data_IF_653298359775
#
_entry.id   IF_653298359775
#
_cell.length_a   1.000
_cell.length_b   1.000
_cell.length_c   1.000
_cell.angle_alpha   90.00
_cell.angle_beta   90.00
_cell.angle_gamma   90.00
#
_symmetry.space_group_name_H-M   'P 1'
#
loop_
_entity.id
_entity.type
_entity.pdbx_description
1 polymer ?
#
# COMPACT_ATOMS: atom_id res chain seq x y z
N UNK A 1 -21.84 5.02 13.49
CA UNK A 1 -21.18 5.90 13.05
C UNK A 1 -21.36 6.00 11.22
N UNK A 2 -21.81 7.19 10.81
CA UNK A 2 -22.26 6.60 9.04
C UNK A 2 -20.81 6.91 8.05
N UNK A 3 -21.10 6.39 7.30
CA UNK A 3 -19.95 5.74 5.97
C UNK A 3 -19.34 6.98 5.78
N UNK A 4 -19.96 8.20 5.42
CA UNK A 4 -19.59 9.30 5.41
C UNK A 4 -18.22 9.99 6.61
N UNK A 5 -18.52 9.71 7.36
CA UNK A 5 -17.64 10.28 8.65
C UNK A 5 -16.45 9.52 8.52
N UNK A 6 -16.82 7.79 8.24
CA UNK A 6 -15.31 7.25 8.46
C UNK A 6 -14.51 7.89 6.52
N UNK A 7 -15.32 7.51 5.80
CA UNK A 7 -14.56 7.99 5.01
C UNK A 7 -13.99 9.70 4.98
N UNK A 8 -14.70 10.67 5.31
CA UNK A 8 -13.68 12.10 5.53
C UNK A 8 -12.87 11.89 6.60
N UNK A 9 -12.73 11.09 7.78
CA UNK A 9 -11.77 11.06 8.88
C UNK A 9 -10.51 10.22 8.06
N UNK A 10 -10.99 9.26 7.66
CA UNK A 10 -9.56 8.37 7.40
C UNK A 10 -8.95 9.35 5.58
N UNK A 11 -9.85 9.87 4.92
CA UNK A 11 -9.60 11.15 4.06
C UNK A 11 -8.31 11.69 4.55
N UNK A 12 -9.31 13.22 5.51
CA UNK A 12 -8.12 13.48 6.08
C UNK A 12 -6.83 13.67 7.04
N UNK A 13 -6.96 11.61 7.63
CA UNK A 13 -5.98 11.42 8.32
C UNK A 13 -5.03 11.06 7.46
N UNK A 14 -4.96 10.47 6.17
CA UNK A 14 -4.16 10.69 5.29
C UNK A 14 -3.57 10.95 4.36
N UNK A 15 -4.01 12.08 4.64
CA UNK A 15 -3.38 13.76 4.20
C UNK A 15 -2.26 14.27 4.82
N UNK A 16 -3.07 14.04 6.14
CA UNK A 16 -1.90 14.75 7.53
C UNK A 16 -0.82 13.64 7.65
N UNK A 17 -1.32 12.25 7.62
CA UNK A 17 -0.08 11.86 7.21
C UNK A 17 1.40 11.69 6.29
N UNK A 18 0.61 11.80 5.06
CA UNK A 18 1.29 11.82 4.23
C UNK A 18 2.29 13.64 4.81
N UNK A 19 1.69 14.90 4.58
CA UNK A 19 2.02 16.18 5.24
C UNK A 19 3.50 16.07 6.39
N UNK A 20 3.25 14.77 6.96
CA UNK A 20 4.18 14.66 8.28
C UNK A 20 5.38 13.43 7.71
N UNK A 21 4.72 12.84 6.94
CA UNK A 21 5.80 11.34 6.29
C UNK A 21 6.87 12.01 5.37
N UNK A 22 6.15 13.72 4.48
CA UNK A 22 7.04 14.28 3.46
C UNK A 22 8.36 14.92 4.33
N UNK A 23 7.71 15.51 5.46
CA UNK A 23 8.10 16.50 6.04
C UNK A 23 9.66 15.54 7.00
N UNK A 24 9.54 14.76 7.63
CA UNK A 24 10.36 13.65 7.97
C UNK A 24 11.11 12.83 6.71
N UNK A 25 10.69 12.40 6.06
CA UNK A 25 11.81 12.14 4.70
C UNK A 25 12.87 13.24 4.22
N UNK A 26 12.88 14.11 4.17
CA UNK A 26 13.68 15.28 4.37
C UNK A 26 15.04 15.32 5.02
N UNK A 27 14.80 14.42 6.18
CA UNK A 27 15.57 14.24 7.19
C UNK A 27 16.18 13.10 7.55
N UNK A 28 15.26 11.98 7.20
CA UNK A 28 15.72 10.71 7.41
C UNK A 28 14.98 9.42 6.45
N UNK A 29 15.97 9.23 5.87
CA UNK A 29 15.78 8.35 4.75
C UNK A 29 15.05 6.73 5.25
N UNK A 30 13.96 6.25 4.58
CA UNK A 30 13.27 5.11 4.97
C UNK A 30 14.22 4.05 5.37
N UNK A 31 14.06 3.05 6.02
CA UNK A 31 15.74 1.97 5.97
C UNK A 31 14.95 0.75 5.56
N UNK A 32 14.85 0.97 4.14
CA UNK A 32 14.71 -0.54 3.37
C UNK A 32 15.19 -0.06 2.00
N UNK A 33 15.75 -1.01 1.26
CA UNK A 33 16.03 -0.77 0.01
C UNK A 33 17.46 -0.83 0.07
N UNK A 34 17.95 0.61 -0.42
CA UNK A 34 19.06 0.86 -0.20
C UNK A 34 19.72 1.72 0.79
N UNK A 35 19.06 2.08 1.84
CA UNK A 35 19.02 2.49 3.20
C UNK A 35 19.22 1.34 4.52
N UNK A 36 18.95 0.31 3.96
CA UNK A 36 18.80 -0.92 5.00
C UNK A 36 19.73 -0.50 6.28
N UNK A 37 19.64 -0.64 7.21
CA UNK A 37 19.79 -0.62 8.82
C UNK A 37 19.84 -1.49 9.96
N UNK A 38 20.74 -1.59 10.52
CA UNK A 38 20.31 -2.51 11.65
C UNK A 38 19.22 -1.33 12.90
N UNK A 39 18.76 -2.24 13.72
CA UNK A 39 18.07 -1.38 15.03
C UNK A 39 16.44 -1.36 14.41
N UNK A 40 15.99 -1.76 13.23
CA UNK A 40 14.01 -1.79 12.98
C UNK A 40 13.63 -3.28 13.24
N UNK A 41 14.10 -3.60 14.02
CA UNK A 41 13.32 -5.06 14.48
C UNK A 41 13.67 -6.51 13.73
N UNK A 42 12.73 -7.03 13.87
CA UNK A 42 12.64 -8.42 12.85
C UNK A 42 12.62 -7.83 11.46
N UNK A 43 13.52 -8.92 10.69
CA UNK A 43 13.45 -8.66 9.33
C UNK A 43 12.51 -9.80 8.31
N UNK A 44 12.31 -9.76 7.94
CA UNK A 44 11.41 -11.29 6.34
C UNK A 44 12.16 -11.04 5.12
N UNK A 45 12.16 -12.08 4.39
CA UNK A 45 12.48 -12.03 2.79
C UNK A 45 11.73 -10.63 2.26
N UNK A 46 12.58 -9.98 1.75
CA UNK A 46 12.52 -8.72 0.74
C UNK A 46 11.14 -9.00 -0.57
N UNK A 47 11.29 -10.29 -1.19
CA UNK A 47 10.37 -10.93 -2.15
C UNK A 47 8.71 -10.67 -1.28
N UNK A 48 8.95 -11.33 -0.05
CA UNK A 48 7.85 -11.45 0.22
C UNK A 48 7.49 -9.84 1.38
N UNK A 49 8.09 -9.40 1.83
CA UNK A 49 7.63 -8.27 2.23
C UNK A 49 7.25 -7.27 1.01
N UNK A 50 7.76 -7.53 0.17
CA UNK A 50 7.02 -6.72 -0.96
C UNK A 50 5.63 -7.06 -1.49
N UNK A 51 5.16 -8.29 -1.71
CA UNK A 51 3.73 -8.91 -1.83
C UNK A 51 3.23 -8.56 -0.70
N UNK A 52 3.53 -8.89 0.68
CA UNK A 52 2.64 -8.68 1.74
C UNK A 52 2.20 -7.17 1.87
N UNK A 53 3.09 -6.17 1.22
CA UNK A 53 2.36 -4.96 1.55
C UNK A 53 2.37 -4.25 0.72
N UNK A 54 1.90 -4.40 -0.58
CA UNK A 54 1.35 -4.37 -1.34
C UNK A 54 -0.15 -4.81 -1.93
N UNK A 55 -0.32 -5.99 -1.75
CA UNK A 55 -1.55 -7.29 -1.78
C UNK A 55 -2.48 -6.67 -1.52
N UNK A 56 -2.72 -5.83 0.24
CA UNK A 56 -4.01 -5.29 0.01
C UNK A 56 -4.54 -4.07 -0.73
N UNK A 57 -3.74 -2.95 -1.12
CA UNK A 57 -4.72 -2.05 -2.40
C UNK A 57 -4.99 -2.75 -3.16
N UNK A 58 -4.60 -3.75 -4.16
CA UNK A 58 -6.06 -4.51 -5.21
C UNK A 58 -7.16 -5.18 -4.53
N UNK A 59 -6.43 -6.14 -3.51
CA UNK A 59 -7.60 -6.92 -2.48
C UNK A 59 -8.87 -6.27 -2.19
N UNK A 60 -8.76 -4.81 -1.39
CA UNK A 60 -9.38 -4.34 -0.66
C UNK A 60 -10.20 -3.22 -1.62
N UNK A 61 -9.62 -3.07 -2.65
CA UNK A 61 -10.33 -1.84 -3.80
C UNK A 61 -10.87 -3.16 -4.66
N UNK A 62 -10.77 -4.14 -5.22
CA UNK A 62 -12.07 -4.89 -5.85
C UNK A 62 -12.79 -5.03 -4.93
N UNK A 63 -12.86 -5.65 -3.68
CA UNK A 63 -13.52 -5.77 -2.33
C UNK A 63 -14.62 -5.14 -2.86
N UNK A 64 -14.54 -3.55 -2.18
CA UNK A 64 -15.39 -2.79 -2.08
C UNK A 64 -16.11 -2.07 -3.30
N UNK A 65 -15.41 -1.94 -4.22
CA UNK A 65 -15.77 -2.09 -5.89
C UNK A 65 -17.23 -3.14 -5.95
N UNK A 66 -16.75 -4.20 -5.84
CA UNK A 66 -17.76 -5.30 -5.98
C UNK A 66 -19.00 -5.27 -4.67
N UNK A 67 -19.02 -4.74 -3.65
CA UNK A 67 -20.09 -4.35 -3.14
C UNK A 67 -20.67 -2.86 -3.41
N UNK A 68 -20.15 -2.01 -4.25
CA UNK A 68 -20.43 -0.80 -4.37
C UNK A 68 -21.91 -0.36 -5.04
N UNK A 69 -22.72 0.24 -4.81
CA UNK A 69 -23.70 0.63 -6.08
C UNK A 69 -23.60 0.88 -7.98
N UNK A 70 -22.34 1.28 -7.58
CA UNK A 70 -22.32 2.44 -8.95
C UNK A 70 -20.93 1.39 -9.98
N UNK A 71 -20.92 -0.16 -9.39
CA UNK A 71 -20.23 -0.77 -10.07
C UNK A 71 -20.23 -0.85 -11.32
N UNK A 72 -21.55 -0.99 -12.18
CA UNK A 72 -21.95 -1.53 -13.71
C UNK A 72 -21.99 -0.25 -14.58
N UNK A 73 -21.45 0.90 -14.26
CA UNK A 73 -20.87 2.22 -14.85
C UNK A 73 -19.81 2.00 -15.76
N UNK A 74 -19.38 2.49 -17.13
CA UNK A 74 -18.06 2.62 -17.88
C UNK A 74 -17.26 3.36 -17.13
N UNK A 75 -17.56 4.21 -16.50
CA UNK A 75 -16.40 4.97 -15.42
C UNK A 75 -15.59 4.39 -14.94
N UNK A 76 -16.19 3.51 -13.46
CA UNK A 76 -16.18 2.73 -12.74
C UNK A 76 -15.53 1.43 -12.94
N UNK A 77 -15.27 1.24 -14.06
CA UNK A 77 -14.86 0.03 -14.74
C UNK A 77 -13.44 0.10 -15.54
N UNK A 78 -13.57 1.44 -16.18
CA UNK A 78 -12.01 1.97 -16.78
C UNK A 78 -11.23 2.19 -15.25
N UNK A 79 -11.77 2.41 -14.21
CA UNK A 79 -10.81 3.34 -13.09
C UNK A 79 -10.52 1.49 -12.31
N UNK A 80 -11.40 0.82 -12.19
CA UNK A 80 -11.30 -0.26 -11.58
C UNK A 80 -10.09 -0.95 -12.23
N UNK A 81 -9.94 -1.13 -14.06
CA UNK A 81 -9.11 -1.88 -14.40
C UNK A 81 -7.61 -0.91 -14.34
N UNK A 82 -7.74 0.42 -14.48
CA UNK A 82 -6.77 0.88 -14.29
C UNK A 82 -5.79 0.35 -13.05
N UNK A 83 -6.74 0.91 -11.94
CA UNK A 83 -6.52 0.31 -10.46
C UNK A 83 -5.82 -0.72 -10.56
N UNK A 84 -6.23 -2.26 -10.55
CA UNK A 84 -6.23 -3.50 -10.86
C UNK A 84 -4.89 -3.87 -11.50
N UNK A 85 -5.05 -3.05 -12.83
CA UNK A 85 -3.69 -3.26 -13.62
C UNK A 85 -2.09 -2.90 -13.09
N UNK A 86 -2.65 -1.80 -12.01
CA UNK A 86 -1.08 -1.53 -11.46
C UNK A 86 -1.03 -1.59 -10.33
N UNK A 87 -2.12 -2.54 -9.71
CA UNK A 87 -1.30 -2.87 -8.30
C UNK A 87 -1.33 -4.40 -8.13
N UNK A 88 -2.06 -5.35 -9.38
CA UNK A 88 -1.72 -6.60 -9.45
C UNK A 88 0.18 -7.14 -10.23
N UNK A 89 0.67 -5.92 -10.87
CA UNK A 89 1.74 -5.75 -11.39
C UNK A 89 2.37 -5.51 -10.36
N UNK A 90 2.21 -4.50 -9.71
CA UNK A 90 3.09 -3.59 -8.74
C UNK A 90 2.98 -5.39 -7.16
N UNK A 91 2.18 -5.99 -6.93
CA UNK A 91 1.73 -6.94 -6.03
C UNK A 91 2.23 -7.93 -6.18
N UNK A 92 1.99 -8.66 -7.56
CA UNK A 92 2.51 -9.92 -7.61
C UNK A 92 3.44 -10.34 -9.06
N UNK A 93 3.76 -8.88 -9.82
CA UNK A 93 4.63 -9.33 -11.04
C UNK A 93 6.06 -8.62 -10.81
N UNK A 94 6.13 -7.36 -10.23
CA UNK A 94 6.80 -6.44 -9.56
C UNK A 94 8.16 -7.74 -8.92
N UNK A 95 7.57 -7.69 -7.74
CA UNK A 95 8.01 -8.51 -6.59
C UNK A 95 9.49 -9.77 -7.50
N UNK A 96 8.35 -10.26 -8.63
CA UNK A 96 9.51 -11.67 -8.55
C UNK A 96 10.29 -10.55 -9.67
N UNK A 97 10.34 -9.16 -10.49
CA UNK A 97 11.39 -9.05 -11.06
C UNK A 97 12.51 -8.21 -10.40
N UNK A 98 11.91 -8.53 -8.95
CA UNK A 98 13.09 -7.84 -8.23
C UNK A 98 14.46 -8.68 -8.04
N UNK A 99 15.80 -7.87 -7.78
CA UNK A 99 16.96 -8.88 -7.87
C UNK A 99 17.30 -8.44 -5.76
N UNK A 100 16.13 -9.66 -5.37
CA UNK A 100 15.87 -9.63 -4.29
C UNK A 100 17.03 -10.27 -3.04
N UNK A 101 18.26 -11.14 -3.90
CA UNK A 101 19.10 -12.52 -3.14
C UNK A 101 19.43 -11.51 -2.33
N UNK A 102 19.63 -12.14 -0.93
CA UNK A 102 19.95 -11.26 0.43
C UNK A 102 19.57 -10.47 0.78
N UNK A 103 18.15 -9.61 0.23
CA UNK A 103 18.03 -8.38 0.94
C UNK A 103 17.11 -8.67 1.69
N UNK A 104 16.57 -8.11 2.66
CA UNK A 104 16.05 -8.38 3.97
C UNK A 104 15.26 -6.82 3.97
N UNK A 105 13.90 -6.94 4.19
CA UNK A 105 13.15 -6.39 4.58
C UNK A 105 12.88 -6.16 6.09
N UNK A 106 12.57 -5.13 6.85
CA UNK A 106 12.03 -4.99 8.20
C UNK A 106 10.14 -4.78 8.27
N UNK A 107 10.28 -6.13 9.42
CA UNK A 107 8.68 -5.87 9.08
C UNK A 107 7.36 -5.04 9.88
N UNK A 108 8.11 -4.18 10.27
CA UNK A 108 7.62 -2.95 10.58
C UNK A 108 7.19 -1.69 9.47
N UNK A 109 8.41 -1.65 8.45
CA UNK A 109 7.94 -1.03 6.70
C UNK A 109 6.98 -2.29 6.08
N UNK A 110 7.24 -3.45 6.13
CA UNK A 110 5.73 -4.03 5.33
C UNK A 110 4.49 -4.10 6.00
N UNK A 111 4.32 -3.75 7.42
CA UNK A 111 3.33 -3.70 8.36
C UNK A 111 3.09 -2.34 8.01
N UNK A 112 3.46 -1.15 8.01
CA UNK A 112 3.29 0.66 7.85
C UNK A 112 2.40 0.31 6.10
N UNK A 113 3.26 -0.45 5.05
CA UNK A 113 2.69 -0.25 3.94
C UNK A 113 1.62 -1.34 3.74
N UNK A 114 1.58 -2.27 4.26
CA UNK A 114 0.04 -3.20 4.30
C UNK A 114 -0.79 -2.30 5.18
N UNK A 115 -0.86 -1.50 6.02
CA UNK A 115 -1.75 -0.70 6.31
C UNK A 115 -2.52 0.05 5.62
N UNK A 116 -1.34 0.94 5.49
CA UNK A 116 -1.56 2.20 4.00
C UNK A 116 -2.34 1.55 2.99
N UNK A 117 -1.87 0.78 2.67
CA UNK A 117 -2.37 0.23 1.21
C UNK A 117 -4.03 -0.67 1.25
N UNK A 118 -3.93 -1.07 2.53
CA UNK A 118 -5.59 -1.68 3.04
C UNK A 118 -6.51 0.09 3.59
N UNK A 119 -6.31 1.44 4.08
CA UNK A 119 -6.77 2.51 4.11
C UNK A 119 -6.88 2.78 2.57
N UNK A 120 -6.03 2.92 2.04
CA UNK A 120 -6.33 3.90 0.51
C UNK A 120 -6.87 2.87 -0.22
N UNK A 121 -6.77 1.41 -0.23
CA UNK A 121 -8.05 0.51 -1.04
C UNK A 121 -9.10 0.58 -0.69
N UNK A 122 -9.69 1.20 0.91
CA UNK A 122 -10.88 1.73 0.80
C UNK A 122 -11.55 2.75 0.48
N UNK A 123 -10.36 3.86 0.21
CA UNK A 123 -10.69 5.38 0.54
C UNK A 123 -11.05 5.64 -1.29
#
# INVERSE_FOLDING_TARGET
MSDRFLFDLLLLSSLAAAAVTALFLLFIAAPYGRHVRKGWGATLDNRLGWIVMEAPAPLVFAFYFMVGEYRDTWTALVFLLMWEAHYIHRSFIYPFSLRSEGKRMPVVIAGMGFLFNALNGYL
#
